data_IF_963081697757
#
_entry.id   IF_963081697757
#
_cell.length_a   1.000
_cell.length_b   1.000
_cell.length_c   1.000
_cell.angle_alpha   90.00
_cell.angle_beta   90.00
_cell.angle_gamma   90.00
#
_symmetry.space_group_name_H-M   'P 1'
#
loop_
_entity.id
_entity.type
_entity.pdbx_description
1 polymer ?
#
# COMPACT_ATOMS: atom_id res chain seq x y z
N UNK A 1 -3.13 14.17 -13.67
CA UNK A 1 -2.49 13.22 -12.97
C UNK A 1 -2.16 12.00 -13.23
N UNK A 2 -0.99 11.66 -14.23
CA UNK A 2 -1.11 10.39 -14.63
C UNK A 2 -1.13 9.47 -13.77
N UNK A 3 -1.67 8.35 -14.37
CA UNK A 3 -1.77 6.83 -13.42
C UNK A 3 -0.05 6.53 -13.52
N UNK A 4 0.31 6.09 -12.17
CA UNK A 4 1.82 5.31 -12.06
C UNK A 4 2.41 4.39 -12.73
N UNK A 5 1.35 3.66 -13.18
CA UNK A 5 0.96 2.57 -14.42
C UNK A 5 1.47 3.01 -15.84
N UNK A 6 1.38 4.15 -15.96
CA UNK A 6 1.71 4.69 -17.11
C UNK A 6 2.65 5.21 -17.37
N UNK A 7 3.26 5.97 -16.29
CA UNK A 7 4.82 6.49 -15.78
C UNK A 7 6.07 4.90 -15.78
N UNK A 8 5.51 3.88 -15.29
CA UNK A 8 5.90 2.87 -14.84
C UNK A 8 6.92 2.59 -16.52
N UNK A 9 5.57 2.51 -17.38
CA UNK A 9 5.67 1.65 -18.54
C UNK A 9 6.41 2.70 -19.85
N UNK A 10 6.30 3.62 -19.47
CA UNK A 10 6.96 5.01 -20.34
C UNK A 10 8.45 4.76 -19.74
N UNK A 11 8.65 5.10 -18.61
CA UNK A 11 10.00 4.94 -18.27
C UNK A 11 10.71 3.80 -18.09
N UNK A 12 10.46 2.40 -18.35
CA UNK A 12 10.84 1.00 -18.85
C UNK A 12 10.91 1.03 -20.01
N UNK A 13 9.85 1.91 -21.06
CA UNK A 13 10.61 1.69 -22.43
C UNK A 13 11.59 2.85 -22.77
N UNK A 14 11.62 3.64 -22.05
CA UNK A 14 12.45 5.08 -22.61
C UNK A 14 13.81 5.04 -21.69
N UNK A 15 13.77 4.53 -20.89
CA UNK A 15 15.36 4.66 -20.20
C UNK A 15 16.82 3.64 -21.28
N UNK A 16 17.35 4.69 -21.10
CA UNK A 16 18.61 4.40 -21.40
C UNK A 16 19.32 2.95 -20.69
N UNK A 17 20.38 2.04 -21.98
CA UNK A 17 21.00 0.77 -21.49
C UNK A 17 22.11 0.94 -22.18
N UNK A 18 23.13 0.38 -21.36
CA UNK A 18 24.08 -0.33 -21.91
C UNK A 18 24.35 -1.58 -22.82
N UNK A 19 25.43 -1.62 -23.85
CA UNK A 19 25.21 -3.18 -24.44
C UNK A 19 25.14 -4.13 -23.70
N UNK A 20 25.68 -4.03 -22.53
CA UNK A 20 25.72 -5.80 -21.97
C UNK A 20 24.49 -6.10 -20.99
N UNK A 21 23.96 -4.55 -20.56
CA UNK A 21 22.25 -4.28 -19.74
C UNK A 21 21.33 -4.68 -21.15
N UNK A 22 21.47 -4.18 -22.48
CA UNK A 22 20.55 -5.11 -23.44
C UNK A 22 20.47 -6.28 -23.29
N UNK A 23 21.75 -7.20 -23.93
CA UNK A 23 21.73 -8.46 -23.83
C UNK A 23 21.11 -8.94 -22.82
N UNK A 24 21.21 -8.66 -21.58
CA UNK A 24 20.83 -9.12 -20.18
C UNK A 24 18.97 -8.90 -19.69
N UNK A 25 19.33 -7.93 -20.39
CA UNK A 25 17.66 -7.82 -20.82
C UNK A 25 16.69 -8.02 -21.45
N UNK A 26 16.88 -8.69 -22.83
CA UNK A 26 16.82 -8.94 -23.61
C UNK A 26 16.52 -10.71 -23.62
N UNK A 27 17.51 -11.37 -22.79
CA UNK A 27 17.35 -12.66 -22.07
C UNK A 27 15.98 -12.66 -21.19
N UNK A 28 15.94 -11.58 -20.24
CA UNK A 28 15.03 -11.37 -19.39
C UNK A 28 13.45 -11.08 -19.58
N UNK A 29 13.66 -10.53 -20.91
CA UNK A 29 12.14 -10.63 -21.50
C UNK A 29 11.70 -11.51 -22.02
N UNK A 30 12.59 -12.27 -23.12
CA UNK A 30 12.65 -13.65 -23.65
C UNK A 30 12.02 -14.81 -22.96
N UNK A 31 13.16 -15.11 -21.99
CA UNK A 31 12.59 -15.91 -20.08
C UNK A 31 10.88 -15.67 -19.72
N UNK A 32 10.44 -14.27 -20.08
CA UNK A 32 9.66 -14.12 -19.35
C UNK A 32 7.85 -14.69 -20.06
N UNK A 33 8.20 -14.14 -21.80
CA UNK A 33 7.55 -14.99 -22.29
C UNK A 33 7.16 -16.07 -22.35
N UNK A 34 5.53 -16.00 -23.22
CA UNK A 34 4.91 -17.49 -23.01
C UNK A 34 5.64 -18.10 -24.32
N UNK A 35 6.73 -19.15 -24.21
CA UNK A 35 7.30 -19.79 -25.45
C UNK A 35 6.32 -21.39 -25.52
N UNK A 36 6.29 -21.46 -26.93
CA UNK A 36 5.82 -23.11 -27.24
C UNK A 36 6.73 -24.04 -28.31
N UNK A 37 6.85 -24.90 -28.60
CA UNK A 37 7.65 -25.43 -29.81
C UNK A 37 6.42 -25.05 -31.12
N UNK A 38 6.72 -24.84 -32.09
CA UNK A 38 6.13 -24.69 -33.77
C UNK A 38 7.00 -25.43 -34.85
N UNK A 39 6.82 -26.53 -34.76
CA UNK A 39 7.66 -27.32 -35.85
C UNK A 39 9.04 -27.10 -35.52
N UNK A 40 9.72 -26.54 -36.55
CA UNK A 40 11.21 -26.32 -36.67
C UNK A 40 11.67 -25.15 -35.56
N UNK A 41 10.50 -24.19 -35.46
CA UNK A 41 10.62 -23.15 -34.61
C UNK A 41 10.45 -23.32 -32.57
N UNK A 42 10.79 -22.18 -32.03
CA UNK A 42 10.00 -21.49 -30.81
C UNK A 42 9.41 -20.75 -30.60
N UNK A 43 8.18 -20.51 -30.83
CA UNK A 43 6.66 -19.37 -30.85
C UNK A 43 7.18 -18.75 -29.27
N UNK A 44 7.85 -17.28 -29.36
CA UNK A 44 7.47 -16.55 -27.83
C UNK A 44 6.16 -15.41 -27.83
N UNK A 45 5.67 -15.52 -27.18
CA UNK A 45 4.54 -14.59 -27.48
C UNK A 45 4.29 -13.57 -26.53
N UNK A 46 3.55 -12.38 -26.17
CA UNK A 46 3.42 -11.23 -25.29
C UNK A 46 2.29 -10.73 -25.42
N UNK A 47 1.20 -10.48 -24.78
CA UNK A 47 0.22 -9.70 -24.92
C UNK A 47 0.46 -8.04 -24.42
N UNK A 48 1.84 -7.66 -24.13
CA UNK A 48 2.09 -6.51 -23.62
C UNK A 48 3.06 -5.88 -24.79
N UNK A 49 2.05 -4.90 -25.68
CA UNK A 49 2.72 -4.51 -26.87
C UNK A 49 3.83 -3.63 -26.53
N UNK A 50 3.93 -2.84 -24.88
CA UNK A 50 5.51 -2.15 -24.86
C UNK A 50 6.27 -3.08 -24.62
N UNK A 51 6.43 -4.41 -24.72
CA UNK A 51 7.60 -5.16 -24.65
C UNK A 51 8.24 -5.59 -26.11
N UNK A 52 7.25 -5.17 -27.24
CA UNK A 52 8.46 -5.57 -28.66
C UNK A 52 8.57 -3.49 -28.93
N UNK A 53 7.99 -2.99 -28.20
CA UNK A 53 8.60 -1.49 -28.53
C UNK A 53 9.69 -1.46 -27.42
N UNK A 54 9.74 -2.21 -26.66
CA UNK A 54 11.32 -1.81 -25.75
C UNK A 54 12.25 -2.70 -26.51
N UNK A 55 12.07 -4.00 -27.01
CA UNK A 55 12.81 -4.82 -27.70
C UNK A 55 13.65 -4.44 -28.92
N UNK A 56 12.40 -3.61 -29.72
CA UNK A 56 13.11 -2.77 -30.98
C UNK A 56 13.98 -1.71 -30.45
N UNK A 57 14.08 -1.09 -29.42
CA UNK A 57 14.90 0.15 -28.70
C UNK A 57 16.14 -0.56 -28.52
N UNK A 58 16.61 -1.67 -28.04
CA UNK A 58 17.46 -2.45 -27.32
C UNK A 58 18.34 -3.57 -28.36
N UNK A 59 17.28 -3.67 -29.05
CA UNK A 59 18.13 -5.29 -29.80
C UNK A 59 19.40 -4.94 -30.65
N UNK A 60 19.47 -3.65 -31.15
CA UNK A 60 20.59 -3.17 -32.11
C UNK A 60 21.72 -2.81 -30.95
N UNK A 61 21.69 -2.66 -29.59
CA UNK A 61 22.54 -2.12 -28.62
C UNK A 61 23.17 -3.70 -28.50
N UNK A 62 22.61 -4.84 -28.40
CA UNK A 62 23.03 -6.14 -27.62
C UNK A 62 23.80 -6.66 -28.52
N UNK A 63 24.30 -7.92 -27.88
CA UNK A 63 24.93 -9.00 -28.56
C UNK A 63 24.39 -9.90 -29.60
N UNK A 64 22.91 -9.74 -29.63
CA UNK A 64 21.79 -10.42 -30.41
C UNK A 64 22.00 -10.13 -31.56
N UNK A 65 22.00 -8.73 -32.03
CA UNK A 65 21.83 -7.82 -33.28
C UNK A 65 22.86 -8.79 -34.17
N UNK A 66 24.03 -9.29 -33.33
CA UNK A 66 25.22 -10.12 -34.71
C UNK A 66 24.91 -11.41 -34.85
N UNK A 67 23.51 -11.72 -34.13
CA UNK A 67 23.48 -13.09 -34.26
C UNK A 67 22.14 -13.01 -35.17
N UNK A 68 21.08 -12.42 -35.23
CA UNK A 68 19.96 -12.59 -35.70
C UNK A 68 19.35 -10.72 -35.56
N UNK A 69 18.56 -10.59 -37.19
CA UNK A 69 18.01 -9.55 -37.06
C UNK A 69 16.61 -9.76 -36.23
N UNK A 70 16.34 -8.76 -35.44
CA UNK A 70 15.17 -8.29 -34.94
C UNK A 70 13.91 -8.82 -36.41
N UNK A 71 13.80 -7.82 -36.84
CA UNK A 71 13.08 -8.10 -38.18
C UNK A 71 12.42 -9.58 -38.71
N UNK A 72 13.69 -10.24 -38.92
CA UNK A 72 13.66 -11.66 -39.45
C UNK A 72 13.00 -12.58 -38.55
N UNK A 73 12.73 -12.46 -37.33
CA UNK A 73 12.21 -13.02 -36.10
C UNK A 73 10.73 -12.91 -35.66
N UNK A 74 10.27 -11.30 -35.81
CA UNK A 74 9.56 -10.76 -35.45
C UNK A 74 8.47 -10.73 -36.09
N UNK A 75 7.56 -11.21 -35.94
CA UNK A 75 5.79 -11.58 -36.84
C UNK A 75 4.44 -11.40 -36.09
N UNK A 76 4.31 -9.98 -36.90
CA UNK A 76 3.07 -9.31 -36.67
C UNK A 76 1.94 -9.76 -37.53
N UNK A 77 0.92 -10.26 -37.23
CA UNK A 77 -0.08 -10.80 -37.46
C UNK A 77 -0.40 -9.40 -38.68
N UNK A 78 -0.70 -9.90 -39.91
CA UNK A 78 -1.52 -8.99 -41.71
C UNK A 78 -2.79 -8.57 -40.86
N UNK A 79 -3.49 -9.33 -40.12
CA UNK A 79 -5.28 -8.68 -39.96
C UNK A 79 -5.00 -7.85 -38.07
N UNK A 80 -4.18 -7.30 -38.02
CA UNK A 80 -3.51 -7.35 -36.35
C UNK A 80 -4.80 -7.83 -35.48
N UNK A 81 -5.00 -9.49 -35.49
CA UNK A 81 -5.86 -10.13 -34.93
C UNK A 81 -5.05 -10.75 -34.24
N UNK A 82 -4.96 -11.04 -33.30
CA UNK A 82 -4.32 -11.93 -32.42
C UNK A 82 -2.70 -11.26 -31.60
N UNK A 83 -1.57 -12.33 -31.14
CA UNK A 83 -0.97 -11.45 -30.44
C UNK A 83 0.46 -11.20 -31.40
N UNK A 84 1.70 -10.52 -31.09
CA UNK A 84 2.85 -10.21 -32.25
C UNK A 84 3.44 -11.45 -31.38
N UNK A 85 4.48 -11.81 -31.79
CA UNK A 85 5.25 -12.95 -31.92
C UNK A 85 6.69 -12.87 -32.12
N UNK A 86 7.50 -13.37 -31.32
CA UNK A 86 9.09 -13.62 -31.92
C UNK A 86 9.13 -15.13 -32.83
N UNK A 87 9.71 -15.41 -34.01
CA UNK A 87 9.55 -16.79 -34.25
C UNK A 87 11.58 -17.31 -34.02
N UNK A 88 11.98 -18.10 -32.69
CA UNK A 88 13.45 -18.34 -32.87
C UNK A 88 13.74 -19.57 -33.46
N UNK A 89 14.54 -19.93 -33.99
CA UNK A 89 15.18 -20.79 -34.00
C UNK A 89 15.73 -21.32 -33.01
N UNK A 90 15.39 -23.03 -32.61
CA UNK A 90 15.87 -23.32 -31.09
C UNK A 90 16.83 -23.25 -30.96
N UNK A 91 18.06 -23.09 -31.57
CA UNK A 91 19.27 -23.22 -30.53
C UNK A 91 19.64 -21.71 -30.35
N UNK A 92 19.13 -20.81 -31.01
CA UNK A 92 19.24 -19.45 -30.78
C UNK A 92 18.30 -19.27 -29.38
N UNK A 93 17.04 -20.01 -29.58
CA UNK A 93 16.10 -19.64 -28.10
C UNK A 93 16.72 -20.28 -27.02
N UNK A 94 17.54 -21.32 -27.25
CA UNK A 94 18.12 -21.82 -26.21
C UNK A 94 19.57 -21.25 -25.55
N UNK A 95 20.18 -20.31 -26.16
CA UNK A 95 21.14 -19.47 -26.11
C UNK A 95 20.75 -18.01 -25.52
N UNK A 96 19.67 -17.66 -25.94
CA UNK A 96 19.33 -16.73 -24.89
C UNK A 96 18.80 -16.65 -23.88
N UNK A 97 18.14 -17.81 -23.53
CA UNK A 97 16.94 -17.93 -21.61
C UNK A 97 18.21 -18.53 -21.26
N UNK A 98 19.34 -19.54 -21.52
CA UNK A 98 20.29 -19.92 -21.01
C UNK A 98 19.85 -20.83 -19.85
N UNK A 99 19.00 -21.44 -19.93
CA UNK A 99 18.45 -22.29 -18.86
C UNK A 99 19.42 -22.93 -17.93
N UNK A 100 20.19 -22.43 -17.05
CA UNK A 100 20.42 -22.96 -15.81
C UNK A 100 22.14 -22.35 -15.29
N UNK A 101 22.84 -21.90 -16.10
CA UNK A 101 24.54 -21.45 -16.23
C UNK A 101 24.86 -20.58 -15.47
N UNK A 102 23.83 -19.38 -15.29
CA UNK A 102 24.44 -18.08 -14.37
C UNK A 102 23.33 -17.93 -13.39
N UNK A 103 23.37 -16.86 -12.33
CA UNK A 103 22.56 -15.52 -11.24
C UNK A 103 22.05 -14.74 -12.73
N UNK A 104 20.72 -14.38 -12.40
CA UNK A 104 20.07 -13.41 -13.39
C UNK A 104 20.90 -12.17 -12.89
N UNK A 105 21.12 -10.97 -13.52
CA UNK A 105 21.34 -9.79 -13.17
C UNK A 105 19.96 -9.10 -12.80
N UNK A 106 20.53 -7.79 -12.49
CA UNK A 106 19.45 -6.67 -12.33
C UNK A 106 18.88 -5.94 -13.86
N UNK A 107 19.48 -6.30 -14.81
CA UNK A 107 19.45 -6.36 -16.49
C UNK A 107 18.06 -7.07 -16.54
N UNK A 108 18.68 -8.71 -16.56
CA UNK A 108 17.43 -9.51 -16.55
C UNK A 108 16.42 -9.41 -16.01
N UNK A 109 16.87 -9.19 -14.62
CA UNK A 109 15.10 -8.93 -14.24
C UNK A 109 13.96 -7.48 -14.42
N UNK A 110 14.98 -6.59 -15.22
CA UNK A 110 14.34 -5.24 -15.67
C UNK A 110 13.25 -5.94 -16.53
N UNK A 111 14.31 -6.76 -17.41
CA UNK A 111 13.35 -7.58 -18.81
C UNK A 111 12.33 -8.22 -18.20
N UNK A 112 12.34 -9.16 -17.48
CA UNK A 112 11.32 -9.78 -16.91
C UNK A 112 10.39 -8.97 -16.32
N UNK A 113 10.96 -8.19 -15.52
CA UNK A 113 9.42 -7.30 -14.82
C UNK A 113 8.70 -6.74 -15.98
N UNK A 114 9.36 -6.55 -17.39
CA UNK A 114 8.63 -5.53 -18.45
C UNK A 114 7.33 -6.73 -18.89
N UNK A 115 7.47 -8.01 -18.63
CA UNK A 115 6.90 -9.15 -19.15
C UNK A 115 5.76 -9.85 -18.33
N UNK A 116 6.25 -10.00 -16.71
CA UNK A 116 5.66 -11.00 -16.18
C UNK A 116 5.15 -10.32 -14.88
N UNK A 117 5.61 -8.81 -14.61
CA UNK A 117 4.96 -7.95 -13.74
C UNK A 117 3.73 -7.69 -13.53
N UNK A 118 3.05 -7.30 -12.54
CA UNK A 118 1.61 -6.58 -12.90
C UNK A 118 2.18 -5.42 -10.98
N UNK A 119 1.81 -4.44 -11.27
CA UNK A 119 1.58 -3.40 -9.80
C UNK A 119 0.04 -3.13 -9.60
N UNK A 120 0.12 -3.51 -8.90
CA UNK A 120 -1.70 -2.74 -8.17
C UNK A 120 -0.95 -2.06 -6.82
N UNK A 121 -2.11 -0.87 -6.99
CA UNK A 121 -1.97 0.55 -6.09
C UNK A 121 -3.12 0.92 -5.04
N UNK A 122 -3.18 -0.19 -4.57
CA UNK A 122 -5.09 0.21 -4.22
C UNK A 122 -4.87 1.25 -2.45
N UNK A 123 -5.74 1.97 -2.41
CA UNK A 123 -5.46 3.08 -1.03
C UNK A 123 -4.68 2.44 -0.55
N UNK A 124 -5.24 1.29 0.71
CA UNK A 124 -4.50 0.29 1.60
C UNK A 124 -3.22 -0.14 1.83
N UNK A 125 -2.72 -0.48 0.22
CA UNK A 125 -1.05 -0.64 0.43
C UNK A 125 -0.16 -0.90 -0.98
N UNK A 126 0.80 -1.32 -1.62
CA UNK A 126 1.32 -1.80 -2.47
C UNK A 126 1.47 -3.24 -2.99
N UNK A 127 1.27 -3.60 -4.08
CA UNK A 127 2.37 -5.04 -4.02
C UNK A 127 2.25 -5.09 -5.90
N UNK A 128 3.42 -5.96 -5.61
CA UNK A 128 4.30 -6.20 -7.02
C UNK A 128 3.81 -7.71 -6.94
N UNK A 129 3.73 -7.90 -8.27
CA UNK A 129 3.06 -9.99 -8.28
C UNK A 129 3.72 -9.88 -9.91
N UNK A 130 4.97 -11.06 -10.08
CA UNK A 130 5.33 -11.66 -10.95
C UNK A 130 4.39 -12.60 -11.50
N UNK A 131 3.97 -12.99 -12.51
CA UNK A 131 3.13 -14.73 -13.11
C UNK A 131 3.78 -15.15 -13.80
N UNK A 132 4.02 -16.20 -13.45
CA UNK A 132 4.71 -17.50 -14.78
C UNK A 132 3.45 -18.82 -14.88
N UNK A 133 3.46 -19.05 -15.67
CA UNK A 133 2.11 -19.85 -16.34
C UNK A 133 3.19 -21.85 -15.82
N UNK A 134 2.25 -22.57 -15.47
CA UNK A 134 3.60 -24.15 -15.29
C UNK A 134 3.35 -24.79 -16.53
N UNK A 135 4.48 -25.59 -16.52
CA UNK A 135 5.27 -26.39 -17.54
C UNK A 135 6.05 -25.14 -18.32
N UNK A 136 6.15 -23.61 -18.85
CA UNK A 136 6.22 -23.16 -19.45
C UNK A 136 6.69 -22.03 -18.64
N UNK A 137 8.09 -21.13 -18.07
CA UNK A 137 8.61 -20.35 -17.29
C UNK A 137 8.70 -20.55 -15.87
N UNK A 138 8.51 -21.59 -15.44
CA UNK A 138 8.65 -21.91 -13.58
C UNK A 138 9.59 -21.77 -13.21
N UNK A 139 10.83 -21.93 -14.41
CA UNK A 139 12.21 -21.97 -13.78
C UNK A 139 12.43 -20.23 -13.98
N UNK A 140 12.28 -19.52 -14.78
CA UNK A 140 12.92 -18.43 -14.52
C UNK A 140 11.66 -17.54 -13.13
N UNK A 141 10.71 -18.12 -13.02
CA UNK A 141 9.90 -17.33 -12.06
C UNK A 141 10.62 -18.31 -10.69
N UNK A 142 11.10 -19.03 -10.66
CA UNK A 142 11.56 -20.00 -9.37
C UNK A 142 13.23 -19.10 -9.52
N UNK A 143 13.90 -18.92 -10.39
CA UNK A 143 15.41 -17.92 -10.44
C UNK A 143 14.54 -16.51 -9.96
N UNK A 144 13.91 -15.92 -10.12
CA UNK A 144 13.89 -14.57 -9.71
C UNK A 144 13.34 -14.73 -8.13
N UNK A 145 12.39 -15.59 -7.59
CA UNK A 145 12.45 -15.69 -6.08
C UNK A 145 13.63 -15.85 -5.54
N UNK A 146 14.41 -17.16 -5.72
CA UNK A 146 16.14 -17.03 -5.51
C UNK A 146 16.63 -16.53 -4.82
N UNK A 147 16.81 -15.40 -6.41
CA UNK A 147 17.87 -13.97 -6.37
C UNK A 147 16.87 -12.85 -5.64
N UNK A 148 15.74 -12.37 -5.51
CA UNK A 148 15.03 -11.97 -4.73
C UNK A 148 15.78 -12.04 -3.38
N UNK A 149 15.33 -13.57 -3.07
CA UNK A 149 15.54 -13.80 -1.32
C UNK A 149 16.99 -13.76 -0.81
N UNK A 150 18.32 -13.55 -1.99
CA UNK A 150 19.35 -13.86 -1.93
C UNK A 150 19.90 -12.10 -1.57
N UNK A 151 19.01 -11.42 -2.54
CA UNK A 151 19.22 -9.80 -2.68
C UNK A 151 18.41 -9.63 -0.80
N UNK A 152 17.67 -9.99 -0.18
CA UNK A 152 17.23 -9.53 1.11
C UNK A 152 15.54 -9.08 0.93
N UNK A 153 14.81 -9.65 -0.26
CA UNK A 153 13.53 -8.68 -0.40
C UNK A 153 12.39 -9.59 -0.08
N UNK A 154 11.62 -9.29 0.57
CA UNK A 154 10.86 -9.66 1.62
C UNK A 154 9.40 -10.77 0.55
N UNK A 155 10.16 -11.68 -0.10
CA UNK A 155 9.44 -12.00 -0.98
C UNK A 155 8.51 -13.13 -0.87
N UNK A 156 7.11 -13.41 -1.67
CA UNK A 156 6.50 -14.54 -1.19
C UNK A 156 6.18 -15.49 -2.53
N UNK A 157 6.04 -16.66 -2.35
CA UNK A 157 5.95 -17.51 -3.90
C UNK A 157 4.19 -18.31 -3.49
N UNK A 158 3.60 -17.69 -4.59
CA UNK A 158 2.18 -18.94 -4.44
C UNK A 158 2.14 -19.28 -5.35
N UNK A 159 1.66 -20.34 -5.74
CA UNK A 159 0.94 -21.63 -6.63
C UNK A 159 -0.55 -21.98 -6.45
N UNK A 160 -1.17 -21.32 -7.73
CA UNK A 160 -2.76 -21.33 -7.56
C UNK A 160 -2.96 -22.18 -9.26
N UNK A 161 -3.29 -22.69 -9.39
CA UNK A 161 -3.67 -24.08 -10.68
C UNK A 161 -2.49 -23.96 -11.19
N UNK A 162 -2.27 -23.57 -12.67
CA UNK A 162 -1.36 -23.73 -13.74
C UNK A 162 -0.71 -22.09 -13.66
N UNK A 163 -1.23 -21.69 -12.66
CA UNK A 163 -0.43 -20.24 -12.37
C UNK A 163 1.04 -20.25 -11.03
N UNK A 164 2.21 -19.71 -10.95
CA UNK A 164 2.71 -19.19 -9.62
C UNK A 164 2.92 -18.11 -10.08
N UNK A 165 3.16 -17.22 -8.23
CA UNK A 165 3.50 -15.84 -8.43
C UNK A 165 4.25 -15.39 -7.28
N UNK A 166 5.34 -14.55 -7.49
CA UNK A 166 6.16 -13.94 -6.96
C UNK A 166 5.69 -13.21 -6.12
N UNK A 167 5.74 -12.62 -5.19
CA UNK A 167 5.03 -11.43 -4.57
C UNK A 167 5.62 -10.63 -3.67
N UNK A 168 5.73 -9.16 -3.45
CA UNK A 168 6.46 -8.22 -2.89
C UNK A 168 5.23 -7.10 -2.29
N UNK A 169 4.62 -6.96 -1.27
CA UNK A 169 4.02 -6.23 -0.30
C UNK A 169 4.68 -5.13 0.34
N UNK A 170 5.64 -5.47 0.93
CA UNK A 170 6.47 -4.53 1.46
C UNK A 170 6.75 -3.06 0.12
N UNK A 171 6.11 -2.00 0.92
CA UNK A 171 6.53 -0.70 -0.11
C UNK A 171 7.58 -0.48 -0.47
N UNK A 172 8.99 -0.30 0.91
CA UNK A 172 10.27 0.01 0.45
C UNK A 172 10.96 -0.95 -0.53
N UNK A 173 10.81 -2.41 -0.06
CA UNK A 173 10.89 -3.40 -1.14
C UNK A 173 10.69 -3.19 -2.66
N UNK A 174 9.06 -2.55 -2.79
CA UNK A 174 8.97 -2.22 -4.11
C UNK A 174 9.34 -1.37 -4.54
N UNK A 175 10.04 0.19 -3.75
CA UNK A 175 10.42 0.77 -4.15
C UNK A 175 11.86 0.53 -4.76
N UNK A 176 12.74 -0.21 -3.65
CA UNK A 176 13.96 -0.33 -3.87
C UNK A 176 14.46 -1.76 -4.92
N UNK A 177 13.22 -2.43 -5.36
CA UNK A 177 13.37 -3.29 -6.89
C UNK A 177 13.68 -2.23 -8.39
N UNK A 178 12.33 -1.23 -8.12
CA UNK A 178 12.51 0.03 -8.63
C UNK A 178 13.59 0.72 -9.08
N UNK A 179 14.14 1.24 -8.24
CA UNK A 179 15.76 1.48 -8.43
C UNK A 179 16.46 0.90 -8.78
N UNK A 180 16.57 -0.15 -8.67
CA UNK A 180 17.79 -1.40 -8.79
C UNK A 180 17.43 -1.79 -10.12
N UNK A 181 16.39 -1.66 -10.71
CA UNK A 181 16.44 -1.80 -11.81
C UNK A 181 16.05 -0.36 -12.98
N UNK A 182 16.62 0.92 -12.44
CA UNK A 182 16.54 1.96 -12.66
C UNK A 182 15.15 2.08 -13.60
N UNK A 183 14.22 2.21 -12.64
CA UNK A 183 13.03 3.32 -12.54
C UNK A 183 12.94 4.09 -11.36
N UNK A 184 13.59 4.86 -11.87
CA UNK A 184 13.39 6.00 -11.02
C UNK A 184 12.70 7.13 -10.84
N UNK A 185 12.30 7.25 -12.06
CA UNK A 185 10.98 8.04 -12.00
C UNK A 185 9.96 8.15 -11.37
N UNK A 186 9.45 6.36 -11.31
CA UNK A 186 8.45 5.84 -10.94
C UNK A 186 8.31 5.07 -9.80
N UNK A 187 9.96 5.16 -8.91
CA UNK A 187 10.21 5.15 -7.25
C UNK A 187 9.72 6.57 -7.16
N UNK A 188 10.27 7.71 -7.59
CA UNK A 188 9.55 8.72 -7.24
C UNK A 188 8.16 8.82 -6.80
N UNK A 189 7.21 8.89 -7.47
CA UNK A 189 6.17 9.08 -7.88
C UNK A 189 5.44 8.09 -6.41
N UNK A 190 6.49 7.07 -6.41
CA UNK A 190 5.30 6.00 -5.68
C UNK A 190 5.64 6.47 -4.13
N UNK A 191 6.54 6.67 -3.73
CA UNK A 191 7.51 7.70 -2.57
C UNK A 191 6.70 9.18 -2.37
N UNK A 192 6.44 9.61 -2.94
CA UNK A 192 5.61 11.05 -2.71
C UNK A 192 4.00 10.51 -2.71
N UNK A 193 3.58 9.05 -3.32
CA UNK A 193 2.03 8.99 -3.15
C UNK A 193 2.45 8.53 -1.51
N UNK A 194 2.93 7.97 -0.89
CA UNK A 194 3.04 7.13 0.29
C UNK A 194 2.98 8.40 0.98
N UNK A 195 4.03 9.26 0.78
CA UNK A 195 4.38 10.02 2.00
C UNK A 195 2.81 11.28 1.92
N UNK A 196 1.87 11.47 1.04
CA UNK A 196 1.12 12.41 1.16
C UNK A 196 -0.41 11.12 1.74
N UNK A 197 -0.10 10.36 1.75
CA UNK A 197 -1.31 9.29 2.36
C UNK A 197 -0.77 8.95 3.70
N UNK A 198 0.23 9.49 4.34
CA UNK A 198 0.87 9.24 5.61
C UNK A 198 0.64 10.11 6.46
N UNK A 199 1.03 11.30 5.40
CA UNK A 199 0.42 12.64 6.32
C UNK A 199 -1.07 12.91 6.07
N UNK A 200 -2.17 12.34 5.31
CA UNK A 200 -3.51 12.42 5.48
C UNK A 200 -3.84 11.30 6.71
N UNK A 201 -3.17 10.06 6.54
CA UNK A 201 -3.72 9.27 7.90
C UNK A 201 -3.29 9.58 9.24
N UNK A 202 -1.83 10.57 9.07
CA UNK A 202 -1.94 11.44 10.47
C UNK A 202 -3.07 12.20 10.45
N UNK A 203 -3.09 13.12 10.27
CA UNK A 203 -3.88 14.25 9.95
C UNK A 203 -5.50 13.34 10.27
N UNK A 204 -6.06 12.82 9.78
CA UNK A 204 -7.09 11.69 10.30
C UNK A 204 -7.35 11.28 11.43
N UNK A 205 -6.18 10.75 12.08
CA UNK A 205 -5.63 10.16 13.19
C UNK A 205 -5.98 11.52 14.50
N UNK A 206 -5.44 12.74 14.17
CA UNK A 206 -5.55 14.12 15.08
C UNK A 206 -7.35 14.35 15.41
N UNK A 207 -7.41 14.23 13.72
CA UNK A 207 -9.21 15.10 14.26
C UNK A 207 -10.13 13.85 14.49
N UNK A 208 -10.20 12.82 14.42
CA UNK A 208 -10.86 11.53 14.88
C UNK A 208 -10.47 11.55 16.37
N UNK A 209 -9.44 11.94 17.26
CA UNK A 209 -8.85 11.79 18.50
C UNK A 209 -9.63 13.21 19.18
N UNK A 210 -9.56 14.39 18.61
CA UNK A 210 -10.18 15.62 19.24
C UNK A 210 -11.75 15.32 19.23
N UNK A 211 -12.33 15.25 17.86
CA UNK A 211 -13.81 15.43 17.75
C UNK A 211 -14.21 14.08 18.94
N UNK A 212 -13.33 13.05 18.99
CA UNK A 212 -13.76 11.91 20.26
C UNK A 212 -13.52 12.82 21.37
N UNK A 213 -12.59 13.08 21.69
CA UNK A 213 -12.25 13.76 22.84
C UNK A 213 -13.29 14.88 23.37
N UNK A 214 -13.95 16.20 22.65
CA UNK A 214 -14.46 16.69 22.21
C UNK A 214 -16.13 16.45 22.53
N UNK A 215 -16.42 15.01 22.04
CA UNK A 215 -17.92 14.35 22.50
C UNK A 215 -18.39 13.91 23.62
N UNK A 216 -16.86 13.16 24.12
CA UNK A 216 -16.92 12.60 25.72
C UNK A 216 -16.93 13.76 27.05
N UNK A 217 -16.31 14.74 26.23
CA UNK A 217 -16.71 16.40 27.11
C UNK A 217 -17.81 16.77 27.38
N UNK A 218 -18.49 16.52 25.94
CA UNK A 218 -19.87 17.00 25.87
C UNK A 218 -20.66 16.16 26.89
N UNK A 219 -20.40 14.65 26.50
CA UNK A 219 -21.07 13.65 26.83
C UNK A 219 -21.04 13.66 28.70
N UNK A 220 -19.96 14.11 28.95
CA UNK A 220 -20.29 14.22 30.53
C UNK A 220 -20.62 15.23 31.01
N UNK A 221 -20.80 16.68 30.52
CA UNK A 221 -20.91 17.78 30.97
C UNK A 221 -22.35 17.80 31.24
N UNK A 222 -23.05 17.32 29.67
CA UNK A 222 -24.89 16.72 29.97
C UNK A 222 -24.60 16.22 31.11
N UNK A 223 -23.89 14.95 31.27
CA UNK A 223 -25.00 13.94 32.64
C UNK A 223 -24.29 14.59 33.77
N UNK A 224 -22.95 16.01 34.11
CA UNK A 224 -22.80 16.07 35.31
C UNK A 224 -24.11 17.19 35.56
N UNK A 225 -24.62 17.75 34.86
CA UNK A 225 -25.77 18.56 34.47
C UNK A 225 -27.25 17.93 35.07
N UNK A 226 -27.08 16.80 34.34
CA UNK A 226 -28.41 16.32 34.86
C UNK A 226 -28.43 16.00 36.44
N UNK A 227 -27.07 15.43 37.11
CA UNK A 227 -27.14 15.02 38.38
C UNK A 227 -27.09 16.34 39.29
N UNK A 228 -26.55 17.53 38.63
CA UNK A 228 -26.39 19.06 39.18
C UNK A 228 -28.14 19.13 40.07
N UNK A 229 -28.95 19.04 38.59
CA UNK A 229 -30.93 19.59 38.52
C UNK A 229 -31.05 18.22 39.82
N UNK A 230 -30.65 16.96 39.93
CA UNK A 230 -31.25 15.89 40.38
C UNK A 230 -30.74 16.67 42.27
N UNK A 231 -29.46 16.44 42.49
CA UNK A 231 -28.77 17.01 43.89
C UNK A 231 -29.69 18.20 44.43
N UNK A 232 -29.54 19.40 43.76
CA UNK A 232 -30.42 20.52 44.08
C UNK A 232 -32.08 20.55 44.33
N UNK A 233 -32.88 19.18 43.39
CA UNK A 233 -33.86 19.14 43.51
C UNK A 233 -34.28 18.24 45.25
N UNK A 234 -33.19 17.05 45.55
CA UNK A 234 -33.15 16.78 46.83
C UNK A 234 -32.67 17.38 48.05
N UNK A 235 -31.85 18.58 47.68
CA UNK A 235 -31.42 19.10 49.23
C UNK A 235 -32.68 19.87 49.80
N UNK A 236 -34.42 19.58 49.29
CA UNK A 236 -35.24 20.20 50.43
C UNK A 236 -35.43 19.13 51.17
N UNK A 237 -35.10 17.21 50.87
CA UNK A 237 -35.93 16.19 50.93
C UNK A 237 -35.14 15.88 52.20
N UNK A 238 -33.47 15.54 51.78
CA UNK A 238 -32.30 14.93 52.45
C UNK A 238 -31.23 15.87 52.66
N UNK A 239 -30.60 15.64 54.08
CA UNK A 239 -29.02 16.22 54.14
C UNK A 239 -28.28 15.97 52.87
N UNK A 240 -27.61 17.09 52.01
CA UNK A 240 -26.86 16.84 50.58
C UNK A 240 -25.30 18.23 52.04
N UNK A 241 -24.53 17.24 51.90
CA UNK A 241 -23.12 17.63 51.99
C UNK A 241 -22.88 19.30 51.14
N UNK A 242 -22.82 20.51 51.40
CA UNK A 242 -22.74 21.76 51.23
C UNK A 242 -21.61 22.09 49.79
N UNK A 243 -20.61 21.33 49.82
CA UNK A 243 -19.85 21.23 48.95
C UNK A 243 -20.04 20.50 47.80
N UNK A 244 -21.47 19.71 47.97
CA UNK A 244 -22.06 19.54 45.98
C UNK A 244 -22.92 20.25 45.99
N UNK A 245 -23.37 21.14 47.11
CA UNK A 245 -24.80 21.79 46.14
C UNK A 245 -23.69 22.80 46.05
N UNK A 246 -22.91 23.48 46.48
CA UNK A 246 -21.77 24.73 45.54
C UNK A 246 -21.22 24.36 44.25
N UNK A 247 -20.68 22.80 44.26
CA UNK A 247 -20.63 22.36 42.99
C UNK A 247 -21.63 22.10 41.64
N UNK A 248 -22.96 21.69 42.22
CA UNK A 248 -23.79 21.54 41.22
C UNK A 248 -24.52 22.73 41.04
N UNK A 249 -24.54 24.42 42.02
CA UNK A 249 -24.77 25.44 41.42
C UNK A 249 -23.85 25.83 40.33
N UNK A 250 -22.40 25.88 40.73
CA UNK A 250 -21.35 25.99 39.83
C UNK A 250 -21.42 25.51 38.32
N UNK A 251 -21.83 24.14 38.81
CA UNK A 251 -22.19 23.41 36.79
C UNK A 251 -23.15 23.81 36.12
N UNK A 252 -24.40 24.19 36.77
CA UNK A 252 -25.60 24.69 35.71
C UNK A 252 -25.31 26.29 35.51
N UNK A 253 -24.42 27.13 36.42
CA UNK A 253 -24.45 28.34 36.24
C UNK A 253 -23.05 28.27 34.88
N UNK A 254 -22.29 27.56 34.81
CA UNK A 254 -21.27 27.28 33.84
C UNK A 254 -21.25 25.82 33.21
N UNK A 255 -21.88 25.93 31.84
CA UNK A 255 -21.93 24.28 31.35
C UNK A 255 -20.77 23.97 30.81
N UNK A 256 -20.40 24.96 30.09
CA UNK A 256 -18.96 24.60 29.39
C UNK A 256 -17.75 24.76 29.67
N UNK A 257 -17.98 25.15 31.26
CA UNK A 257 -16.53 24.43 32.33
C UNK A 257 -16.00 23.62 32.35
N UNK A 258 -14.74 23.68 32.00
CA UNK A 258 -13.97 22.51 32.26
C UNK A 258 -13.71 22.11 33.48
N UNK A 259 -13.55 20.90 34.34
CA UNK A 259 -13.32 20.28 35.29
C UNK A 259 -12.57 20.94 36.68
N UNK A 260 -11.41 21.62 35.65
CA UNK A 260 -10.24 22.73 36.42
C UNK A 260 -10.68 23.73 36.57
N UNK A 261 -11.32 24.59 35.58
CA UNK A 261 -12.17 25.65 35.77
C UNK A 261 -13.26 25.60 36.62
N UNK A 262 -13.93 24.90 36.82
CA UNK A 262 -15.32 24.32 38.15
C UNK A 262 -14.64 24.50 39.20
N UNK A 263 -13.54 23.79 39.43
CA UNK A 263 -12.76 23.84 40.74
C UNK A 263 -11.96 25.19 41.32
N UNK A 264 -11.59 25.88 40.29
CA UNK A 264 -11.31 27.11 40.54
C UNK A 264 -12.15 28.64 40.83
N UNK A 265 -14.26 27.85 40.80
CA UNK A 265 -15.12 28.48 40.96
C UNK A 265 -15.80 28.45 42.23
N UNK A 266 -15.23 27.47 42.75
CA UNK A 266 -15.82 27.01 44.21
C UNK A 266 -15.22 28.04 45.37
N UNK A 267 -15.82 28.07 46.14
CA UNK A 267 -15.39 28.81 47.51
C UNK A 267 -14.07 28.75 48.26
N UNK A 268 -13.97 27.23 47.79
CA UNK A 268 -12.51 26.69 48.07
C UNK A 268 -12.26 25.66 47.17
N UNK A 269 -11.06 26.64 46.17
CA UNK A 269 -10.71 26.45 44.96
C UNK A 269 -10.01 24.59 45.21
N UNK A 270 -10.51 23.54 44.46
CA UNK A 270 -9.77 22.14 44.58
C UNK A 270 -9.11 21.72 43.02
N UNK A 271 -8.44 20.45 43.19
CA UNK A 271 -7.83 20.55 41.96
C UNK A 271 -9.52 19.59 41.41
N UNK A 272 -8.56 19.36 39.86
CA UNK A 272 -9.48 18.68 38.99
C UNK A 272 -10.36 17.54 39.45
N UNK A 273 -9.22 16.41 40.16
CA UNK A 273 -9.87 14.69 40.70
C UNK A 273 -10.43 14.88 41.45
N UNK A 274 -10.59 16.19 42.40
CA UNK A 274 -11.49 16.72 43.67
C UNK A 274 -12.31 16.75 43.25
N UNK A 275 -13.03 17.46 42.20
CA UNK A 275 -13.86 17.71 41.12
C UNK A 275 -14.79 16.36 40.52
N UNK A 276 -13.79 15.39 40.03
CA UNK A 276 -14.22 14.39 39.90
C UNK A 276 -14.86 13.02 40.55
N UNK A 277 -14.14 13.17 41.83
CA UNK A 277 -14.48 12.97 42.92
C UNK A 277 -15.76 12.63 43.52
N UNK A 278 -15.95 14.24 43.39
CA UNK A 278 -17.34 14.73 44.20
C UNK A 278 -18.59 14.05 43.25
N UNK A 279 -18.23 14.45 42.07
CA UNK A 279 -19.32 13.67 40.74
C UNK A 279 -19.27 12.33 40.77
N UNK A 280 -18.27 11.63 40.87
CA UNK A 280 -18.67 10.11 41.45
C UNK A 280 -19.30 9.93 43.13
N UNK A 281 -19.04 10.34 43.90
CA UNK A 281 -19.99 10.50 45.00
C UNK A 281 -21.28 10.98 44.93
N UNK A 282 -21.71 11.94 43.97
CA UNK A 282 -22.90 12.00 43.51
C UNK A 282 -23.44 11.36 42.85
N UNK A 283 -23.16 11.07 41.51
CA UNK A 283 -24.16 9.59 41.05
C UNK A 283 -23.89 8.30 42.01
N UNK A 284 -23.14 7.76 42.64
CA UNK A 284 -23.39 7.13 43.71
C UNK A 284 -24.40 7.45 44.70
N UNK A 285 -25.06 8.63 45.16
CA UNK A 285 -25.63 9.06 45.92
C UNK A 285 -27.50 8.72 45.22
N UNK A 286 -26.83 9.03 44.09
CA UNK A 286 -28.15 8.97 42.99
C UNK A 286 -28.88 7.67 42.84
N UNK A 287 -27.81 6.74 42.64
CA UNK A 287 -28.22 5.04 42.88
C UNK A 287 -27.78 5.34 40.85
N UNK A 288 -27.36 6.04 40.13
CA UNK A 288 -26.65 6.15 38.78
C UNK A 288 -25.67 5.82 38.38
N UNK A 289 -25.47 4.47 38.24
CA UNK A 289 -24.31 4.08 37.80
C UNK A 289 -23.93 4.51 36.61
N UNK A 290 -23.13 4.47 35.86
CA UNK A 290 -22.51 4.60 34.58
C UNK A 290 -22.75 3.77 33.53
N UNK A 291 -23.82 4.27 32.35
CA UNK A 291 -25.08 4.11 31.22
C UNK A 291 -23.36 3.59 30.21
N UNK A 292 -23.49 2.36 30.00
CA UNK A 292 -22.59 1.62 28.86
C UNK A 292 -23.16 2.36 27.45
N UNK A 293 -21.95 2.57 26.96
CA UNK A 293 -21.87 4.05 25.74
C UNK A 293 -22.02 2.50 24.22
N UNK A 294 -23.16 2.98 23.91
CA UNK A 294 -22.77 2.43 22.29
C UNK A 294 -22.16 2.85 21.64
N UNK A 295 -21.09 2.16 20.51
CA UNK A 295 -20.20 2.76 19.92
C UNK A 295 -20.67 3.44 18.83
N UNK A 296 -20.46 5.01 18.86
CA UNK A 296 -20.72 5.39 17.32
C UNK A 296 -20.24 5.27 16.06
N UNK A 297 -21.26 5.41 15.03
CA UNK A 297 -20.23 4.97 13.69
C UNK A 297 -19.80 5.64 13.10
N UNK A 298 -18.26 5.05 12.54
CA UNK A 298 -17.63 5.84 12.11
C UNK A 298 -17.39 6.85 10.66
N UNK A 299 -19.28 8.10 10.65
CA UNK A 299 -19.14 8.50 9.34
C UNK A 299 -18.36 9.97 9.65
N UNK A 300 -17.82 10.19 10.23
CA UNK A 300 -16.82 11.42 10.60
C UNK A 300 -15.31 11.23 9.67
N UNK A 301 -15.56 10.67 8.32
CA UNK A 301 -14.66 10.17 7.39
C UNK A 301 -14.26 11.62 6.92
N UNK A 302 -13.43 12.64 6.84
CA UNK A 302 -12.36 13.79 5.22
C UNK A 302 -12.44 13.39 4.54
N UNK A 303 -13.05 12.94 3.35
CA UNK A 303 -12.60 12.04 2.24
C UNK A 303 -12.02 12.93 1.04
#
# INVERSE_FOLDING_TARGET
>A
MEKIKDILWDEWIQRPTTREDATEEIKGIVSGMTCKPDGRNVICQSGRLWVFGRLRKIWNLSDWAKVVDLSSILVIPRDFKGKVLLRFPPVLFKKITGLGDSNPTWSWISGFLGVCASFYLPRTGYYLVFRGHQGKGSDSLNMLYRFLLKQGFPVKMRHKSDVSEVIIRDQQSIVALLVKTNLHRTSLELEQKALLRALRDTANKIVNCDAANIRKSLEAAQRQIEIANEILAMKKYIKVPESYIDLAEKRIANPTATLKELGLLLERPVSKSTIEYRWKKMEKMLGTGPKKIAKGDGQNVLR
#
